data_IF_550540816676
#
_entry.id   IF_550540816676
#
_cell.length_a   1.000
_cell.length_b   1.000
_cell.length_c   1.000
_cell.angle_alpha   90.00
_cell.angle_beta   90.00
_cell.angle_gamma   90.00
#
_symmetry.space_group_name_H-M   'P 1'
#
loop_
_entity.id
_entity.type
_entity.pdbx_description
1 polymer ?
#
# COMPACT_ATOMS: atom_id res chain seq x y z
N UNK A 1 0.19 -26.12 1.44
CA UNK A 1 -1.14 -26.19 2.01
C UNK A 1 -2.23 -26.08 2.01
N UNK A 2 -2.83 -26.74 0.71
CA UNK A 2 -4.07 -26.49 0.14
C UNK A 2 -5.44 -27.44 0.29
N UNK A 3 -5.50 -26.71 1.71
CA UNK A 3 -6.14 -27.56 2.62
C UNK A 3 -7.64 -27.24 2.99
N UNK A 4 -8.48 -26.28 2.33
CA UNK A 4 -9.72 -25.58 2.34
C UNK A 4 -10.40 -25.61 1.17
N UNK A 5 -10.08 -26.10 -0.03
CA UNK A 5 -11.06 -25.37 -0.87
C UNK A 5 -11.68 -26.45 -1.51
N UNK A 6 -13.17 -26.62 -1.37
CA UNK A 6 -13.54 -27.96 -2.02
C UNK A 6 -13.92 -28.11 -3.79
N UNK A 7 -13.27 -29.47 -4.25
CA UNK A 7 -12.85 -29.28 -5.74
C UNK A 7 -14.54 -29.25 -6.43
N UNK A 8 -14.86 -27.87 -6.71
CA UNK A 8 -15.93 -27.80 -7.37
C UNK A 8 -15.60 -26.79 -8.50
N UNK A 9 -16.78 -26.80 -9.92
CA UNK A 9 -16.44 -26.03 -11.30
C UNK A 9 -16.40 -24.44 -10.58
N UNK A 10 -17.73 -24.28 -9.65
CA UNK A 10 -18.03 -23.11 -9.51
C UNK A 10 -16.55 -22.21 -8.44
N UNK A 11 -15.96 -22.99 -7.66
CA UNK A 11 -14.55 -22.92 -6.92
C UNK A 11 -13.91 -22.44 -7.98
N UNK A 12 -13.77 -23.40 -9.27
CA UNK A 12 -12.83 -23.11 -9.91
C UNK A 12 -12.76 -22.12 -10.61
N UNK A 13 -13.85 -21.20 -11.24
CA UNK A 13 -14.31 -19.86 -11.22
C UNK A 13 -13.77 -18.75 -10.36
N UNK A 14 -14.22 -19.05 -9.48
CA UNK A 14 -13.92 -17.98 -8.19
C UNK A 14 -12.79 -18.06 -8.36
N UNK A 15 -11.64 -19.07 -8.17
CA UNK A 15 -10.24 -18.67 -7.57
C UNK A 15 -9.64 -18.14 -9.11
N UNK A 16 -10.01 -18.40 -10.56
CA UNK A 16 -9.70 -17.82 -11.83
C UNK A 16 -10.05 -16.54 -11.91
N UNK A 17 -10.94 -15.49 -11.34
CA UNK A 17 -11.64 -14.68 -11.48
C UNK A 17 -10.65 -13.87 -10.00
N UNK A 18 -10.40 -14.40 -9.19
CA UNK A 18 -9.24 -13.97 -8.05
C UNK A 18 -8.10 -13.76 -8.17
N UNK A 19 -7.49 -14.77 -9.80
CA UNK A 19 -6.09 -14.55 -9.92
C UNK A 19 -5.99 -13.60 -10.78
N UNK A 20 -7.30 -13.12 -11.68
CA UNK A 20 -7.20 -12.33 -12.68
C UNK A 20 -7.38 -11.14 -12.25
N UNK A 21 -8.06 -10.23 -10.77
CA UNK A 21 -8.04 -9.66 -9.75
C UNK A 21 -7.34 -9.09 -9.54
N UNK A 22 -5.95 -10.25 -9.18
CA UNK A 22 -5.08 -10.03 -7.75
C UNK A 22 -3.75 -9.61 -9.16
N UNK A 23 -4.08 -10.43 -10.36
CA UNK A 23 -2.52 -9.58 -11.39
C UNK A 23 -2.96 -8.51 -11.53
N UNK A 24 -3.88 -7.81 -12.15
CA UNK A 24 -4.43 -6.43 -12.37
C UNK A 24 -4.58 -5.78 -10.70
N UNK A 25 -4.59 -6.11 -9.87
CA UNK A 25 -4.02 -5.34 -8.82
C UNK A 25 -2.77 -5.04 -8.46
N UNK A 26 -2.10 -6.31 -8.85
CA UNK A 26 -0.70 -5.75 -8.89
C UNK A 26 0.43 -5.35 -9.49
N UNK A 27 -0.33 -5.18 -11.11
CA UNK A 27 -0.24 -3.60 -11.63
C UNK A 27 -0.13 -2.57 -11.31
N UNK A 28 -1.70 -2.31 -10.99
CA UNK A 28 -1.84 -0.87 -10.28
C UNK A 28 -0.96 -0.45 -9.76
N UNK A 29 -0.59 -1.62 -8.09
CA UNK A 29 -0.11 -1.23 -6.94
C UNK A 29 1.38 -1.11 -7.09
N UNK A 30 2.18 -1.60 -8.89
CA UNK A 30 3.25 -1.34 -9.06
C UNK A 30 3.02 -0.04 -9.46
N UNK A 31 2.56 0.04 -10.46
CA UNK A 31 2.29 2.05 -11.14
C UNK A 31 2.21 2.45 -9.68
N UNK A 32 1.34 2.37 -8.53
CA UNK A 32 1.17 3.44 -7.94
C UNK A 32 2.70 3.74 -7.07
N UNK A 33 3.21 2.79 -6.53
CA UNK A 33 4.71 2.62 -6.41
C UNK A 33 5.82 3.19 -6.49
N UNK A 34 5.64 3.52 -8.28
CA UNK A 34 6.72 3.91 -9.11
C UNK A 34 6.39 5.47 -9.07
N UNK A 35 4.87 5.89 -9.35
CA UNK A 35 4.15 7.20 -8.76
C UNK A 35 4.60 8.07 -7.61
N UNK A 36 4.53 7.22 -7.02
CA UNK A 36 4.76 7.66 -4.90
C UNK A 36 6.18 7.57 -5.42
N UNK A 37 7.43 7.22 -5.44
CA UNK A 37 8.88 7.19 -6.25
C UNK A 37 9.26 8.42 -6.26
N UNK A 38 8.72 8.65 -7.44
CA UNK A 38 9.02 9.61 -8.67
C UNK A 38 8.77 11.26 -7.50
N UNK A 39 7.15 11.15 -6.51
CA UNK A 39 6.90 12.46 -5.87
C UNK A 39 7.81 12.48 -4.48
N UNK A 40 8.72 11.18 -4.36
CA UNK A 40 9.37 11.29 -2.95
C UNK A 40 10.76 11.78 -3.93
N UNK A 41 10.95 11.77 -4.41
CA UNK A 41 12.15 11.77 -4.94
C UNK A 41 12.61 13.56 -5.37
N UNK A 42 11.44 14.17 -5.65
CA UNK A 42 11.32 15.31 -5.74
C UNK A 42 10.79 15.97 -4.20
N UNK A 43 10.05 15.74 -3.18
CA UNK A 43 10.28 16.09 -1.92
C UNK A 43 11.80 15.87 -1.10
N UNK A 44 12.48 15.26 -1.64
CA UNK A 44 13.68 14.46 -1.14
C UNK A 44 14.61 15.63 -1.71
N UNK A 45 14.65 16.08 -2.99
CA UNK A 45 15.73 17.32 -3.24
C UNK A 45 15.23 18.69 -2.41
N UNK A 46 14.16 18.78 -2.51
CA UNK A 46 13.34 19.97 -1.48
C UNK A 46 13.70 19.95 -0.08
N UNK A 47 14.19 18.37 0.30
CA UNK A 47 14.45 18.53 1.55
C UNK A 47 15.77 18.80 2.15
N UNK A 48 16.68 18.53 1.33
CA UNK A 48 18.15 18.53 0.80
C UNK A 48 18.65 20.15 0.95
N UNK A 49 17.92 21.07 0.09
CA UNK A 49 17.30 22.28 0.32
C UNK A 49 17.68 23.12 1.53
N UNK A 50 16.09 22.45 1.88
CA UNK A 50 16.10 23.17 3.05
C UNK A 50 16.25 23.18 4.52
N UNK A 51 17.15 21.67 3.95
CA UNK A 51 18.13 20.98 5.55
C UNK A 51 19.09 22.23 5.43
N UNK A 52 19.54 22.33 4.06
CA UNK A 52 21.42 23.35 4.13
C UNK A 52 20.92 24.59 4.77
N UNK A 53 19.64 25.19 4.07
CA UNK A 53 20.02 26.73 4.22
C UNK A 53 19.23 26.62 6.20
N UNK A 54 18.84 25.75 6.93
CA UNK A 54 18.17 25.41 8.01
C UNK A 54 19.86 25.41 8.71
N UNK A 55 20.70 25.01 8.38
CA UNK A 55 22.05 24.81 9.26
C UNK A 55 22.75 26.46 8.76
N UNK A 56 22.23 26.95 7.42
CA UNK A 56 23.03 28.02 7.47
C UNK A 56 22.28 29.43 8.23
N UNK A 57 21.10 29.05 8.60
CA UNK A 57 20.55 30.09 9.30
C UNK A 57 20.84 29.81 11.15
N UNK A 58 20.70 28.66 11.34
CA UNK A 58 21.03 28.51 12.30
C UNK A 58 22.98 28.67 12.99
N UNK A 59 23.44 28.49 11.95
CA UNK A 59 24.54 29.41 12.26
C UNK A 59 24.70 30.35 12.18
N UNK A 60 24.37 31.30 11.73
CA UNK A 60 23.93 32.99 11.57
C UNK A 60 22.97 33.22 12.89
N UNK A 61 22.11 33.08 13.05
CA UNK A 61 21.70 32.97 14.37
C UNK A 61 22.28 32.71 15.84
N UNK A 62 22.85 31.93 15.65
CA UNK A 62 23.78 31.32 16.49
C UNK A 62 24.98 32.38 17.14
N UNK A 63 25.55 32.70 15.63
CA UNK A 63 26.01 34.02 16.01
C UNK A 63 26.38 34.90 16.15
N UNK A 64 24.80 35.60 15.58
CA UNK A 64 24.46 36.62 16.20
C UNK A 64 23.82 36.65 17.65
N UNK A 65 23.29 35.95 18.48
CA UNK A 65 22.60 35.87 19.38
C UNK A 65 24.29 35.92 20.52
N UNK A 66 25.24 35.28 20.22
CA UNK A 66 26.72 35.10 20.65
C UNK A 66 26.87 36.64 21.07
N UNK A 67 26.79 37.20 19.69
CA UNK A 67 27.60 38.71 19.91
C UNK A 67 26.39 39.63 20.64
N UNK A 68 25.32 39.50 20.96
CA UNK A 68 24.24 40.09 21.57
C UNK A 68 24.54 39.64 23.07
N UNK A 69 25.01 38.85 23.82
CA UNK A 69 25.46 38.14 24.72
C UNK A 69 26.79 38.46 25.65
N UNK A 70 27.72 39.07 24.46
CA UNK A 70 28.84 39.44 24.80
C UNK A 70 29.17 40.98 24.98
N UNK A 71 27.84 41.69 24.13
CA UNK A 71 27.81 42.91 24.14
C UNK A 71 27.06 43.34 25.56
N UNK A 72 25.69 42.62 25.90
CA UNK A 72 24.42 43.10 26.18
C UNK A 72 24.50 42.51 27.52
N UNK A 73 25.69 41.24 27.77
CA UNK A 73 25.32 40.12 28.88
C UNK A 73 24.06 39.28 28.83
N UNK A 74 24.01 38.19 29.48
CA UNK A 74 22.78 37.00 29.19
C UNK A 74 22.23 37.31 30.11
N UNK A 75 22.05 38.27 31.25
CA UNK A 75 21.29 38.73 31.63
C UNK A 75 19.92 39.74 31.53
N UNK A 76 20.55 40.39 30.31
CA UNK A 76 19.86 41.53 29.42
C UNK A 76 19.14 40.83 28.34
N UNK A 77 19.59 39.89 27.14
CA UNK A 77 19.23 39.50 26.38
C UNK A 77 18.24 38.34 26.75
N UNK A 78 18.45 37.20 28.05
CA UNK A 78 17.25 36.93 28.90
C UNK A 78 16.18 37.81 29.17
N UNK A 79 16.14 39.29 29.61
CA UNK A 79 15.03 40.19 30.01
C UNK A 79 14.11 40.34 28.88
N UNK A 80 15.11 40.68 27.40
CA UNK A 80 14.83 41.05 26.30
C UNK A 80 13.71 39.89 25.68
N UNK A 81 14.04 38.64 25.94
CA UNK A 81 13.57 37.68 25.31
C UNK A 81 12.10 37.17 26.51
N UNK A 82 12.22 37.70 27.46
CA UNK A 82 11.05 37.32 28.82
C UNK A 82 9.89 38.56 28.09
N UNK A 83 10.26 39.50 27.56
CA UNK A 83 9.18 40.62 27.58
C UNK A 83 8.53 40.42 26.16
N UNK A 84 8.42 39.27 25.41
CA UNK A 84 7.49 38.81 24.40
C UNK A 84 6.32 38.82 24.68
N UNK A 85 5.60 39.49 24.12
CA UNK A 85 3.63 39.50 24.27
C UNK A 85 2.77 38.96 22.94
N UNK A 86 3.88 38.48 22.02
CA UNK A 86 2.84 38.06 20.80
C UNK A 86 3.65 36.61 21.04
N UNK A 87 2.66 35.66 20.53
CA UNK A 87 3.37 34.19 20.21
C UNK A 87 3.07 33.74 19.07
N UNK A 88 4.27 33.07 18.30
CA UNK A 88 4.21 32.84 16.71
C UNK A 88 2.65 31.82 17.08
N UNK A 89 1.84 31.58 16.31
CA UNK A 89 1.21 31.14 15.74
C UNK A 89 0.67 29.70 14.60
N UNK A 90 0.68 28.13 14.72
CA UNK A 90 1.18 27.76 13.71
C UNK A 90 -0.82 27.17 13.38
N UNK A 91 -1.14 26.90 12.28
CA UNK A 91 -1.71 26.62 11.73
C UNK A 91 -1.80 25.18 10.61
N UNK A 92 -2.25 24.07 10.88
CA UNK A 92 -2.00 23.15 10.10
C UNK A 92 -3.00 22.50 8.94
N UNK A 93 -2.85 22.54 7.78
CA UNK A 93 -4.03 21.92 6.79
C UNK A 93 -3.31 20.37 6.78
N UNK A 94 -3.79 19.73 5.34
CA UNK A 94 -3.40 18.67 4.96
C UNK A 94 -3.25 18.73 3.46
N UNK A 95 -2.68 18.09 2.20
CA UNK A 95 -2.22 18.14 1.58
C UNK A 95 -2.39 16.81 0.86
N UNK A 96 -3.18 16.39 -0.26
CA UNK A 96 -2.71 14.90 -0.56
C UNK A 96 -2.16 14.98 -2.47
N UNK A 97 -1.25 13.63 -1.69
CA UNK A 97 -0.22 13.80 -3.18
C UNK A 97 -0.25 11.92 -3.34
N UNK A 98 -0.87 11.74 -4.09
CA UNK A 98 -1.31 10.96 -4.80
C UNK A 98 -1.77 9.40 -3.97
N UNK A 99 -2.78 9.81 -2.84
CA UNK A 99 -3.42 9.50 -2.13
C UNK A 99 -3.17 8.96 -0.32
N UNK A 100 -1.77 9.75 -0.62
CA UNK A 100 -0.99 10.63 1.05
C UNK A 100 -1.43 11.32 1.42
N UNK A 101 -1.69 11.47 2.81
CA UNK A 101 -2.02 12.70 3.20
C UNK A 101 -0.97 13.64 4.15
N UNK A 102 -0.08 14.75 3.50
CA UNK A 102 0.54 15.23 3.91
C UNK A 102 0.17 16.44 4.80
N UNK A 103 0.85 16.72 6.29
CA UNK A 103 0.50 18.32 6.31
C UNK A 103 0.91 18.97 5.56
N UNK A 104 0.19 20.79 5.91
CA UNK A 104 0.67 21.50 5.19
C UNK A 104 0.67 22.54 6.31
N UNK A 105 1.71 23.33 6.68
CA UNK A 105 2.21 24.04 7.86
C UNK A 105 2.19 25.50 7.35
N UNK A 106 1.12 26.43 7.98
CA UNK A 106 1.05 27.76 7.74
C UNK A 106 1.43 28.54 9.30
N UNK A 107 2.21 29.54 8.98
CA UNK A 107 2.34 30.01 10.24
C UNK A 107 2.12 31.64 10.32
N UNK A 108 1.75 32.27 11.36
CA UNK A 108 1.34 33.49 11.49
C UNK A 108 2.37 33.97 12.57
N UNK A 109 2.54 35.58 12.28
CA UNK A 109 3.63 35.88 13.72
C UNK A 109 4.68 35.56 14.13
N UNK A 110 5.55 35.43 12.84
CA UNK A 110 6.50 34.13 13.02
C UNK A 110 7.36 35.24 13.06
N UNK A 111 7.46 36.31 11.90
CA UNK A 111 8.37 37.73 11.88
C UNK A 111 7.49 38.94 12.80
N UNK A 112 8.15 39.51 13.49
CA UNK A 112 7.27 40.54 13.98
C UNK A 112 8.28 41.60 14.01
N UNK A 113 7.10 42.77 13.85
CA UNK A 113 7.65 44.61 13.53
C UNK A 113 8.44 44.84 15.06
N UNK A 114 9.54 45.65 15.12
CA UNK A 114 10.72 46.11 16.00
C UNK A 114 9.39 46.64 17.29
N UNK A 115 7.82 46.95 17.40
CA UNK A 115 6.80 47.16 17.90
C UNK A 115 5.90 45.94 18.44
N UNK A 116 6.14 44.71 17.81
CA UNK A 116 5.64 43.87 18.10
C UNK A 116 6.14 42.82 18.84
N UNK A 117 8.03 43.12 19.12
CA UNK A 117 9.01 42.40 20.51
C UNK A 117 8.76 42.75 21.52
N UNK A 118 7.96 43.55 21.78
CA UNK A 118 7.29 43.93 23.47
C UNK A 118 8.18 44.40 24.01
N UNK A 119 9.73 44.52 23.61
CA UNK A 119 11.07 45.29 24.76
C UNK A 119 11.05 46.71 23.97
N UNK A 120 11.31 47.55 25.30
CA UNK A 120 11.52 48.95 24.57
C UNK A 120 12.70 49.33 24.06
N UNK A 121 12.95 49.92 22.96
CA UNK A 121 14.02 51.31 22.18
C UNK A 121 15.11 51.59 23.05
N UNK A 122 14.57 51.60 24.29
CA UNK A 122 15.60 52.72 25.57
C UNK A 122 15.87 51.67 26.26
N UNK A 123 17.28 51.06 26.09
CA UNK A 123 17.90 50.20 27.18
C UNK A 123 18.44 48.93 26.40
N UNK A 124 18.26 48.70 25.02
CA UNK A 124 18.10 47.60 24.26
C UNK A 124 19.39 47.67 23.00
N UNK A 125 20.00 46.68 22.88
CA UNK A 125 20.57 47.44 21.97
C UNK A 125 20.15 46.76 20.51
N UNK A 126 20.86 47.47 19.25
CA UNK A 126 20.52 47.00 18.10
C UNK A 126 21.32 45.13 17.95
N UNK A 127 22.15 45.04 18.72
CA UNK A 127 22.34 43.42 18.30
C UNK A 127 21.27 42.79 19.23
N UNK A 128 20.23 42.86 19.86
CA UNK A 128 19.27 41.94 20.32
C UNK A 128 17.98 41.90 19.20
N UNK A 129 18.17 43.49 18.59
CA UNK A 129 17.08 43.09 17.20
C UNK A 129 18.01 42.48 16.53
N UNK A 130 18.96 42.11 15.34
CA UNK A 130 19.58 41.43 14.95
C UNK A 130 19.58 40.05 15.07
N UNK A 131 19.77 39.71 16.62
CA UNK A 131 19.47 38.10 16.90
C UNK A 131 17.92 37.68 16.94
N UNK A 132 17.35 38.69 17.55
CA UNK A 132 15.96 38.44 17.38
C UNK A 132 15.49 38.09 15.90
N UNK A 133 15.63 39.02 14.93
CA UNK A 133 15.49 38.82 13.44
C UNK A 133 16.07 37.49 12.72
N UNK A 134 16.92 37.23 13.17
CA UNK A 134 17.77 35.93 12.81
C UNK A 134 16.98 34.98 13.31
N UNK A 135 16.63 34.67 15.11
CA UNK A 135 15.67 33.68 14.70
C UNK A 135 14.41 33.39 14.59
N UNK A 136 13.70 34.68 14.81
CA UNK A 136 12.54 34.26 13.87
C UNK A 136 12.52 33.75 12.05
N UNK A 137 13.82 34.21 11.72
CA UNK A 137 13.82 33.70 10.35
C UNK A 137 14.49 32.30 10.56
N UNK A 138 14.89 31.79 11.48
CA UNK A 138 15.22 30.65 11.72
C UNK A 138 13.58 29.67 11.79
N UNK A 139 13.03 30.22 12.48
CA UNK A 139 11.71 29.66 13.18
C UNK A 139 11.14 29.17 11.74
N UNK A 140 11.06 29.74 10.76
CA UNK A 140 10.60 29.84 9.73
C UNK A 140 11.16 28.62 9.14
N UNK A 141 12.12 28.71 9.35
CA UNK A 141 13.05 27.24 8.42
C UNK A 141 13.01 26.01 8.81
N UNK A 142 12.83 26.35 10.54
CA UNK A 142 12.78 25.21 10.80
C UNK A 142 11.17 24.51 10.74
N UNK A 143 10.19 25.72 10.26
CA UNK A 143 8.31 25.18 9.97
C UNK A 143 8.54 24.19 9.19
N UNK A 144 9.28 24.80 7.80
CA UNK A 144 9.44 24.16 6.44
C UNK A 144 9.87 22.96 6.66
N UNK A 145 11.07 22.85 7.07
CA UNK A 145 11.49 21.62 7.36
C UNK A 145 11.19 20.65 7.69
N UNK A 146 10.00 20.97 8.90
CA UNK A 146 9.25 20.18 9.78
C UNK A 146 8.09 19.84 8.75
N UNK A 147 7.51 20.26 7.83
CA UNK A 147 6.92 19.84 6.91
C UNK A 147 6.91 19.36 5.77
N UNK A 148 8.36 19.29 5.45
CA UNK A 148 8.91 18.72 4.15
C UNK A 148 9.52 17.31 4.86
N UNK A 149 9.94 17.18 6.33
CA UNK A 149 10.09 16.24 6.30
C UNK A 149 9.22 15.36 7.25
N UNK A 150 8.09 15.91 7.46
CA UNK A 150 6.50 14.69 7.67
C UNK A 150 6.48 14.26 6.33
N UNK A 151 6.30 14.80 5.24
CA UNK A 151 5.78 14.84 4.47
C UNK A 151 6.79 13.34 3.88
N UNK A 152 8.14 13.84 3.72
CA UNK A 152 8.94 12.82 3.48
C UNK A 152 8.53 11.70 4.32
N UNK A 153 8.74 11.57 5.46
CA UNK A 153 8.46 10.48 6.70
C UNK A 153 7.18 9.59 6.01
N UNK A 154 6.12 10.13 5.92
CA UNK A 154 4.69 9.99 5.86
C UNK A 154 4.90 9.20 4.17
N UNK A 155 5.37 9.91 2.75
CA UNK A 155 5.66 9.29 1.96
C UNK A 155 6.35 7.64 1.80
N UNK A 156 7.43 7.79 2.63
CA UNK A 156 8.02 6.69 2.67
C UNK A 156 7.54 5.65 3.09
N UNK A 157 6.77 5.70 3.83
CA UNK A 157 5.65 4.73 5.17
C UNK A 157 4.78 4.19 3.86
N UNK A 158 3.97 5.00 2.89
CA UNK A 158 3.15 4.12 2.22
C UNK A 158 4.25 3.36 1.16
N UNK A 159 4.96 4.23 0.62
CA UNK A 159 5.81 3.43 0.10
C UNK A 159 6.54 1.76 0.08
N UNK A 160 7.07 1.95 1.20
CA UNK A 160 7.07 0.39 1.82
C UNK A 160 6.05 -0.12 2.02
N UNK A 161 4.52 0.45 2.96
CA UNK A 161 3.63 -0.43 2.55
C UNK A 161 2.83 -1.41 1.29
N UNK A 162 3.25 -0.53 0.06
CA UNK A 162 3.05 -0.65 -1.26
C UNK A 162 3.58 -1.96 -1.66
N UNK A 163 5.03 -1.53 -1.32
CA UNK A 163 6.47 -2.41 -1.59
C UNK A 163 5.57 -4.02 -0.95
N UNK A 164 5.45 -3.83 -0.05
CA UNK A 164 5.39 -5.25 0.65
C UNK A 164 4.36 -5.70 0.29
N UNK A 165 3.00 -5.12 -0.11
CA UNK A 165 1.20 -5.29 -0.76
C UNK A 165 2.12 -6.41 -1.91
N UNK A 166 2.76 -5.33 -3.11
CA UNK A 166 3.02 -5.85 -3.75
C UNK A 166 3.75 -7.23 -3.99
N UNK A 167 5.03 -7.28 -3.18
CA UNK A 167 5.67 -8.83 -3.11
C UNK A 167 4.54 -9.68 -2.40
N UNK A 168 3.74 -9.54 -1.66
CA UNK A 168 2.69 -10.43 -1.40
C UNK A 168 1.88 -10.92 -1.93
N UNK A 169 1.58 -10.26 -3.28
CA UNK A 169 0.92 -10.39 -4.40
C UNK A 169 1.52 -11.60 -5.20
N UNK A 170 2.57 -11.00 -5.24
CA UNK A 170 3.68 -11.99 -6.37
C UNK A 170 3.78 -12.81 -6.02
N UNK A 171 4.70 -13.36 -4.83
CA UNK A 171 5.56 -14.17 -4.06
C UNK A 171 4.87 -15.37 -2.92
N UNK A 172 3.24 -14.31 -2.49
CA UNK A 172 2.76 -15.64 -1.86
C UNK A 172 1.12 -15.65 -2.57
N UNK A 173 0.43 -14.86 -2.43
CA UNK A 173 -0.74 -15.33 -2.88
C UNK A 173 -1.37 -15.40 -3.88
N UNK A 174 -0.44 -15.16 -5.46
CA UNK A 174 -0.78 -15.23 -6.59
C UNK A 174 -0.67 -16.93 -6.53
N UNK A 175 1.13 -17.43 -6.18
CA UNK A 175 1.87 -18.88 -6.17
C UNK A 175 0.21 -19.66 -5.66
N UNK A 176 -0.33 -19.10 -4.19
CA UNK A 176 -1.09 -19.68 -3.55
C UNK A 176 -2.17 -20.17 -3.92
N UNK A 177 -3.21 -19.33 -4.87
CA UNK A 177 -3.84 -19.02 -5.70
C UNK A 177 -3.91 -20.41 -7.37
N UNK A 178 -2.36 -20.39 -7.71
CA UNK A 178 -2.30 -21.33 -8.70
C UNK A 178 -2.03 -22.58 -8.70
N UNK A 179 -1.60 -22.76 -7.63
CA UNK A 179 -1.64 -24.11 -6.64
C UNK A 179 -3.00 -24.85 -6.62
N UNK A 180 -3.86 -23.77 -5.75
CA UNK A 180 -5.61 -24.38 -5.40
C UNK A 180 -5.70 -24.75 -6.93
N UNK A 181 -5.90 -23.76 -7.99
CA UNK A 181 -6.54 -23.48 -9.16
C UNK A 181 -5.84 -25.10 -9.83
N UNK A 182 -4.81 -25.43 -9.82
CA UNK A 182 -4.18 -26.71 -10.64
C UNK A 182 -4.94 -27.99 -9.51
N UNK A 183 -4.93 -27.71 -8.48
CA UNK A 183 -5.28 -28.80 -7.20
C UNK A 183 -6.78 -29.41 -7.76
N UNK A 184 -7.80 -28.13 -8.00
CA UNK A 184 -9.16 -28.29 -8.78
C UNK A 184 -9.35 -29.07 -9.80
N UNK A 185 -8.33 -28.43 -10.76
CA UNK A 185 -8.30 -28.53 -11.93
C UNK A 185 -8.28 -30.53 -12.19
N UNK A 186 -6.87 -30.95 -11.37
CA UNK A 186 -6.51 -32.85 -11.62
C UNK A 186 -7.42 -33.06 -10.77
N UNK A 187 -8.63 -32.56 -9.77
CA UNK A 187 -9.68 -33.37 -9.08
C UNK A 187 -10.81 -33.39 -9.79
N UNK A 188 -10.56 -32.43 -10.33
CA UNK A 188 -12.17 -32.37 -11.33
C UNK A 188 -12.17 -33.29 -12.44
N UNK A 189 -10.82 -33.40 -12.89
CA UNK A 189 -10.25 -34.40 -13.73
C UNK A 189 -10.71 -35.44 -13.52
N UNK A 190 -10.21 -36.02 -12.14
CA UNK A 190 -10.28 -37.40 -11.63
C UNK A 190 -11.57 -37.61 -11.73
N UNK A 191 -12.36 -36.95 -11.18
CA UNK A 191 -13.86 -37.35 -10.85
C UNK A 191 -14.80 -37.40 -12.05
N UNK A 192 -13.79 -36.63 -13.10
CA UNK A 192 -14.81 -37.26 -14.83
C UNK A 192 -14.39 -38.33 -15.42
N UNK A 193 -12.84 -38.45 -14.62
CA UNK A 193 -12.49 -40.03 -15.38
C UNK A 193 -13.24 -41.24 -14.46
N UNK A 194 -13.32 -40.93 -13.42
CA UNK A 194 -14.06 -42.19 -12.71
C UNK A 194 -15.67 -42.48 -13.17
N UNK A 195 -16.26 -40.99 -13.43
CA UNK A 195 -17.55 -41.27 -14.12
C UNK A 195 -17.92 -41.19 -15.10
N UNK A 196 -16.97 -41.52 -16.58
CA UNK A 196 -17.01 -41.94 -17.88
C UNK A 196 -16.27 -43.61 -17.49
N UNK A 197 -15.63 -43.88 -16.86
CA UNK A 197 -15.78 -45.67 -16.05
C UNK A 197 -16.60 -46.13 -16.25
N UNK A 198 -17.60 -45.77 -14.95
CA UNK A 198 -19.04 -46.07 -14.58
C UNK A 198 -19.86 -46.20 -15.53
N UNK A 199 -19.75 -44.90 -16.50
CA UNK A 199 -20.75 -45.18 -17.48
C UNK A 199 -20.97 -46.55 -18.97
N UNK A 200 -19.48 -46.10 -19.08
CA UNK A 200 -18.80 -47.25 -19.97
C UNK A 200 -18.69 -48.57 -19.11
N UNK A 201 -18.67 -49.17 -18.01
CA UNK A 201 -18.95 -50.01 -17.23
C UNK A 201 -20.50 -50.72 -17.14
N UNK A 202 -21.46 -49.46 -16.70
CA UNK A 202 -23.21 -50.00 -16.87
C UNK A 202 -23.20 -50.02 -18.06
N UNK A 203 -22.82 -49.36 -19.49
CA UNK A 203 -23.42 -49.56 -20.30
C UNK A 203 -22.68 -50.80 -21.42
N UNK A 204 -21.65 -51.38 -21.04
CA UNK A 204 -21.20 -52.67 -20.84
C UNK A 204 -22.13 -53.81 -20.81
N UNK A 205 -22.27 -53.48 -19.49
CA UNK A 205 -23.33 -54.49 -18.33
C UNK A 205 -24.70 -54.74 -19.08
N UNK A 206 -25.06 -53.11 -19.88
CA UNK A 206 -26.62 -53.41 -20.36
C UNK A 206 -26.36 -53.96 -22.08
N UNK A 207 -25.44 -53.91 -22.66
CA UNK A 207 -25.07 -54.55 -23.78
C UNK A 207 -25.07 -56.06 -24.06
N UNK A 208 -24.15 -57.07 -22.99
CA UNK A 208 -24.32 -57.94 -21.95
C UNK A 208 -25.71 -58.71 -21.94
N UNK A 209 -26.59 -58.02 -20.77
CA UNK A 209 -27.85 -58.40 -20.82
C UNK A 209 -28.66 -58.55 -22.08
N UNK A 210 -28.70 -57.35 -23.18
CA UNK A 210 -29.24 -57.55 -24.31
C UNK A 210 -28.91 -58.47 -25.19
N UNK A 211 -27.44 -58.95 -25.33
CA UNK A 211 -26.86 -59.98 -25.97
C UNK A 211 -27.44 -61.18 -25.45
N UNK A 212 -27.17 -61.30 -23.83
CA UNK A 212 -28.15 -62.47 -23.57
C UNK A 212 -29.08 -63.06 -23.29
N UNK A 213 -30.53 -61.96 -23.71
CA UNK A 213 -31.71 -61.91 -23.70
C UNK A 213 -32.05 -62.04 -25.46
N UNK A 214 -31.17 -61.40 -26.06
CA UNK A 214 -31.25 -61.83 -27.49
C UNK A 214 -30.78 -63.59 -27.71
N UNK A 215 -29.83 -63.88 -27.72
CA UNK A 215 -29.40 -65.45 -27.42
C UNK A 215 -30.70 -66.25 -26.57
N UNK A 216 -31.06 -65.87 -25.25
CA UNK A 216 -32.17 -66.54 -25.47
C UNK A 216 -33.06 -66.67 -25.88
N UNK A 217 -33.65 -65.17 -26.73
CA UNK A 217 -34.89 -65.09 -27.81
C UNK A 217 -34.72 -66.13 -28.87
N UNK A 218 -33.54 -66.19 -29.23
CA UNK A 218 -32.70 -67.06 -30.38
C UNK A 218 -32.64 -68.50 -30.42
N UNK A 219 -32.56 -69.15 -29.58
CA UNK A 219 -32.53 -70.36 -28.19
C UNK A 219 -33.85 -70.54 -28.47
N UNK A 220 -35.03 -69.77 -27.85
CA UNK A 220 -36.48 -70.17 -27.89
C UNK A 220 -37.16 -70.17 -29.27
N UNK A 221 -36.96 -69.37 -30.31
CA UNK A 221 -37.01 -69.02 -31.39
C UNK A 221 -36.55 -70.62 -32.36
N UNK A 222 -35.38 -71.25 -31.83
CA UNK A 222 -34.94 -72.52 -32.70
C UNK A 222 -35.24 -73.89 -31.80
N UNK A 223 -35.45 -73.68 -30.55
CA UNK A 223 -37.06 -75.30 -30.19
C UNK A 223 -38.00 -74.96 -30.84
N UNK A 224 -38.57 -73.36 -30.79
CA UNK A 224 -39.97 -73.18 -31.55
C UNK A 224 -39.93 -73.88 -33.14
N UNK A 225 -38.83 -73.16 -33.70
CA UNK A 225 -38.59 -74.51 -35.19
C UNK A 225 -38.91 -75.85 -35.15
N UNK A 226 -37.54 -76.48 -34.14
CA UNK A 226 -37.87 -77.81 -34.22
C UNK A 226 -38.98 -78.33 -33.84
N UNK A 227 -39.78 -77.80 -32.86
CA UNK A 227 -41.00 -78.42 -32.85
C UNK A 227 -42.29 -78.48 -33.57
N UNK A 228 -41.86 -77.57 -34.94
CA UNK A 228 -43.12 -77.57 -35.93
C UNK A 228 -42.93 -78.34 -36.94
N UNK A 229 -41.81 -78.69 -36.81
CA UNK A 229 -40.91 -79.92 -38.03
C UNK A 229 -41.05 -81.27 -37.44
N UNK A 230 -42.10 -81.41 -36.30
CA UNK A 230 -42.09 -82.86 -36.24
C UNK A 230 -43.63 -83.24 -35.80
N UNK A 231 -44.66 -82.60 -37.04
CA UNK A 231 -45.71 -82.70 -37.34
C UNK A 231 -46.33 -82.66 -38.49
N UNK A 232 -45.40 -83.17 -39.31
CA UNK A 232 -45.53 -83.66 -40.90
C UNK A 232 -45.06 -85.12 -41.07
#
# INVERSE_FOLDING_TARGET
MAKDVKPTRKNLMQIEDRIQLSERGHDTLEKKRDGLIMEFMDILDQAQDVRSDLEDDYGLAQQKINMARAMEGDVAVRGAAAALKEHPEITTESKNIMGVVVPQIESTKVRKGLDERGYGVLGTSARIDEAAEAYEELLESIILAAEVETAMKKMLTEIETTKRRVNALEFKLLPELKENQEYIEQKLEEQEREEIFRLKKIKAKKEEEEKAEREAAAAEAEEAAETVTADD
#
